data_IF_632066365386
#
_entry.id   IF_632066365386
#
_cell.length_a   1.000
_cell.length_b   1.000
_cell.length_c   1.000
_cell.angle_alpha   90.00
_cell.angle_beta   90.00
_cell.angle_gamma   90.00
#
_symmetry.space_group_name_H-M   'P 1'
#
loop_
_entity.id
_entity.type
_entity.pdbx_description
1 polymer ?
#
# COMPACT_ATOMS: atom_id res chain seq x y z
N UNK A 1 -15.95 -14.54 13.94
CA UNK A 1 -14.67 -14.65 12.65
C UNK A 1 -15.30 -14.82 10.96
N UNK A 2 -16.30 -15.27 10.94
CA UNK A 2 -16.83 -14.82 9.27
C UNK A 2 -16.88 -13.44 8.75
N UNK A 3 -17.14 -12.40 10.35
CA UNK A 3 -16.94 -11.37 9.58
C UNK A 3 -15.64 -10.40 9.65
N UNK A 4 -14.53 -11.11 9.58
CA UNK A 4 -13.41 -10.57 9.58
C UNK A 4 -12.64 -10.91 8.59
N UNK A 5 -13.56 -11.93 7.53
CA UNK A 5 -12.60 -12.59 6.07
C UNK A 5 -13.52 -11.61 5.33
N UNK A 6 -15.20 -11.16 5.87
CA UNK A 6 -15.80 -10.02 4.92
C UNK A 6 -15.52 -8.92 4.66
N UNK A 7 -14.94 -8.61 5.59
CA UNK A 7 -14.27 -7.41 6.06
C UNK A 7 -13.22 -6.57 5.01
N UNK A 8 -12.15 -8.32 5.20
CA UNK A 8 -10.83 -8.38 4.19
C UNK A 8 -10.88 -8.49 2.89
N UNK A 9 -12.19 -9.03 2.54
CA UNK A 9 -12.77 -8.92 0.79
C UNK A 9 -13.15 -8.05 0.40
N UNK A 10 -13.91 -7.33 1.05
CA UNK A 10 -14.71 -5.73 0.78
C UNK A 10 -13.19 -4.66 0.59
N UNK A 11 -12.59 -5.16 1.93
CA UNK A 11 -11.25 -4.49 1.56
C UNK A 11 -10.18 -4.48 0.20
N UNK A 12 -10.41 -5.73 -0.40
CA UNK A 12 -9.56 -6.06 -1.36
C UNK A 12 -10.75 -5.58 -2.39
N UNK A 13 -11.78 -6.03 -2.42
CA UNK A 13 -13.11 -5.45 -3.73
C UNK A 13 -12.45 -3.96 -4.00
N UNK A 14 -12.49 -2.94 -2.82
CA UNK A 14 -12.59 -1.70 -2.54
C UNK A 14 -11.10 -1.70 -3.50
N UNK A 15 -10.30 -2.24 -3.30
CA UNK A 15 -8.74 -1.82 -3.50
C UNK A 15 -8.54 -2.70 -5.19
N UNK A 16 -8.93 -3.29 -5.80
CA UNK A 16 -9.07 -3.51 -7.07
C UNK A 16 -8.92 -2.49 -8.65
N UNK A 17 -9.32 -1.25 -8.49
CA UNK A 17 -8.98 -0.60 -9.25
C UNK A 17 -7.22 -0.06 -9.19
N UNK A 18 -6.57 -0.26 -8.02
CA UNK A 18 -5.32 -0.60 -7.16
C UNK A 18 -4.60 -1.88 -8.23
N UNK A 19 -4.80 -2.53 -7.48
CA UNK A 19 -4.49 -4.13 -8.40
C UNK A 19 -4.58 -4.65 -9.47
N UNK A 20 -5.97 -3.40 -10.62
CA UNK A 20 -5.71 -3.41 -11.64
C UNK A 20 -4.70 -2.53 -12.55
N UNK A 21 -4.14 -1.50 -12.25
CA UNK A 21 -3.23 -1.05 -12.41
C UNK A 21 -1.74 -1.09 -12.38
N UNK A 22 -1.43 -2.20 -10.98
CA UNK A 22 -0.43 -2.59 -11.17
C UNK A 22 -0.11 -3.94 -11.62
N UNK A 23 -1.46 -4.84 -12.28
CA UNK A 23 -1.44 -5.97 -12.86
C UNK A 23 -1.30 -5.43 -14.73
N UNK A 24 -1.59 -4.68 -15.04
CA UNK A 24 -1.08 -3.21 -15.88
C UNK A 24 0.09 -2.72 -15.86
N UNK A 25 0.59 -2.55 -14.96
CA UNK A 25 1.89 -1.72 -15.19
C UNK A 25 3.16 -2.56 -15.02
N UNK A 26 2.89 -4.22 -14.42
CA UNK A 26 3.21 -5.20 -14.84
C UNK A 26 3.90 -5.73 -15.98
N UNK A 27 2.46 -5.50 -16.92
CA UNK A 27 2.55 -5.51 -18.44
C UNK A 27 3.39 -5.04 -19.16
N UNK A 28 3.63 -3.71 -19.01
CA UNK A 28 4.76 -2.71 -19.29
C UNK A 28 5.97 -2.65 -18.98
N UNK A 29 6.05 -2.94 -17.37
CA UNK A 29 7.91 -2.86 -16.89
C UNK A 29 8.44 -4.27 -16.84
N UNK A 30 7.67 -5.29 -16.66
CA UNK A 30 7.82 -6.35 -16.33
C UNK A 30 8.30 -6.39 -14.65
N UNK A 31 8.09 -5.53 -13.58
CA UNK A 31 7.47 -5.49 -12.07
C UNK A 31 6.92 -6.08 -11.72
N UNK A 32 7.04 -7.06 -10.95
CA UNK A 32 6.14 -7.54 -9.73
C UNK A 32 5.04 -6.44 -9.49
N UNK A 33 4.16 -6.81 -9.08
CA UNK A 33 3.03 -6.21 -7.81
C UNK A 33 3.27 -6.25 -6.74
N UNK A 34 4.15 -7.38 -6.11
CA UNK A 34 4.02 -8.11 -4.71
C UNK A 34 5.91 -7.43 -4.71
N UNK A 35 6.51 -6.53 -4.00
CA UNK A 35 7.69 -6.52 -4.26
C UNK A 35 8.30 -6.34 -2.93
N UNK A 36 9.84 -6.95 -2.60
CA UNK A 36 10.36 -6.77 -1.32
C UNK A 36 10.91 -5.61 -0.99
N UNK A 37 11.11 -5.21 0.71
CA UNK A 37 11.29 -4.29 1.27
C UNK A 37 12.64 -3.61 0.54
N UNK A 38 13.84 -4.27 0.18
CA UNK A 38 15.48 -4.02 -0.06
C UNK A 38 14.74 -3.46 -1.75
N UNK A 39 13.70 -3.40 -2.74
CA UNK A 39 13.60 -2.65 -3.61
C UNK A 39 13.17 -1.02 -3.37
N UNK A 40 13.01 -0.33 -2.27
CA UNK A 40 13.18 1.03 -2.15
C UNK A 40 14.43 1.52 -1.76
N UNK A 41 14.88 0.81 -0.82
CA UNK A 41 16.42 0.89 -0.60
C UNK A 41 18.01 -0.18 -0.50
N UNK A 42 18.18 -0.12 -1.83
CA UNK A 42 19.29 -1.37 -2.22
C UNK A 42 20.06 -1.22 -1.18
N UNK A 43 20.58 0.14 -1.36
CA UNK A 43 21.81 -0.17 -0.51
C UNK A 43 21.91 -0.09 0.96
N UNK A 44 20.46 -0.71 1.64
CA UNK A 44 20.24 -1.07 3.08
C UNK A 44 19.74 -2.22 3.41
N UNK A 45 21.24 -2.80 3.76
CA UNK A 45 21.73 -4.45 4.20
C UNK A 45 20.46 -4.51 4.91
N UNK A 46 19.89 -3.88 5.77
CA UNK A 46 19.02 -4.47 7.01
C UNK A 46 17.87 -4.99 6.55
N UNK A 47 17.21 -4.70 5.16
CA UNK A 47 16.01 -4.45 4.50
C UNK A 47 15.90 -5.99 3.70
N UNK A 48 17.24 -6.84 3.45
CA UNK A 48 17.59 -7.62 2.16
C UNK A 48 17.01 -9.14 3.15
N UNK A 49 17.05 -8.87 4.41
CA UNK A 49 16.68 -9.85 5.20
C UNK A 49 15.38 -10.47 5.84
N UNK A 50 14.52 -9.28 5.27
CA UNK A 50 13.34 -9.08 5.88
C UNK A 50 12.34 -10.00 5.09
N UNK A 51 12.03 -10.91 5.07
CA UNK A 51 11.23 -12.39 4.33
C UNK A 51 9.66 -12.22 4.67
N UNK A 52 9.22 -11.68 5.72
CA UNK A 52 7.89 -11.42 6.54
C UNK A 52 7.15 -10.26 6.51
N UNK A 53 7.13 -9.46 5.08
CA UNK A 53 6.71 -7.80 4.73
C UNK A 53 7.11 -7.76 3.23
N UNK A 54 6.36 -6.92 2.82
CA UNK A 54 6.15 -6.87 1.08
C UNK A 54 5.60 -5.51 0.89
N UNK A 55 6.03 -4.90 -0.34
CA UNK A 55 5.48 -3.92 -0.54
C UNK A 55 4.36 -4.26 -2.25
N UNK A 56 2.98 -3.77 -1.60
CA UNK A 56 1.90 -4.09 -2.82
C UNK A 56 2.29 -3.11 -3.50
N UNK A 57 2.46 -2.60 -4.94
CA UNK A 57 3.15 -1.66 -5.50
C UNK A 57 4.18 -0.89 -5.13
N UNK A 58 3.79 0.71 -5.41
CA UNK A 58 4.45 1.83 -4.36
C UNK A 58 4.28 2.23 -3.68
N UNK A 59 2.53 1.97 -3.05
CA UNK A 59 2.21 2.65 -2.56
C UNK A 59 1.79 2.11 -0.97
N UNK A 60 1.63 1.22 -1.38
CA UNK A 60 1.34 0.14 0.43
C UNK A 60 2.25 -1.07 1.00
N UNK A 61 2.96 -0.80 1.86
CA UNK A 61 3.17 -1.44 2.89
C UNK A 61 2.38 -2.83 3.70
N UNK A 62 3.17 -4.06 3.42
CA UNK A 62 1.96 -4.74 4.77
C UNK A 62 2.98 -5.83 5.27
N UNK A 63 2.80 -5.62 6.47
CA UNK A 63 3.45 -6.59 7.55
C UNK A 63 2.15 -7.95 8.16
N UNK A 64 2.43 -8.79 7.44
CA UNK A 64 1.43 -9.79 7.78
C UNK A 64 1.91 -10.08 8.81
N UNK A 65 0.73 -10.79 10.15
CA UNK A 65 0.84 -12.04 11.18
C UNK A 65 1.26 -13.50 11.07
N UNK A 66 2.84 -13.75 11.38
CA UNK A 66 3.18 -15.22 10.38
C UNK A 66 2.94 -16.05 12.17
N UNK A 67 2.82 -15.52 13.10
CA UNK A 67 3.44 -16.22 14.68
C UNK A 67 1.81 -16.33 15.17
N UNK A 68 2.28 -16.89 15.95
CA UNK A 68 0.17 -17.47 16.33
C UNK A 68 0.35 -17.05 17.28
N UNK A 69 -0.71 -16.63 18.10
CA UNK A 69 -1.13 -15.55 19.13
C UNK A 69 -0.83 -14.12 19.40
N UNK A 70 0.66 -13.58 18.20
CA UNK A 70 0.78 -12.50 18.30
C UNK A 70 -0.23 -11.16 18.30
N UNK A 71 -0.04 -10.28 18.46
CA UNK A 71 -0.53 -8.90 19.09
C UNK A 71 -0.54 -8.24 18.82
N UNK A 72 0.90 -7.98 18.74
CA UNK A 72 1.96 -6.85 17.61
C UNK A 72 2.72 -7.81 17.15
N UNK A 73 3.34 -6.59 16.51
CA UNK A 73 4.95 -7.08 15.69
C UNK A 73 5.89 -6.15 15.34
N UNK A 74 7.15 -6.48 15.62
CA UNK A 74 8.09 -5.26 15.29
C UNK A 74 8.10 -5.28 13.95
N UNK A 75 7.77 -3.44 12.78
CA UNK A 75 8.25 -3.74 11.45
C UNK A 75 9.31 -2.56 10.94
N UNK A 76 10.35 -3.17 10.66
CA UNK A 76 11.40 -2.23 10.03
C UNK A 76 10.83 -2.01 8.79
N UNK A 77 10.96 -0.15 9.04
CA UNK A 77 9.97 0.85 7.90
C UNK A 77 11.61 1.55 6.94
N UNK A 78 11.16 1.38 6.25
CA UNK A 78 12.20 1.89 5.03
C UNK A 78 11.86 3.48 5.39
N UNK A 79 12.78 4.18 4.82
CA UNK A 79 12.84 5.98 4.87
C UNK A 79 11.89 6.63 4.11
N UNK A 80 11.44 7.74 4.72
CA UNK A 80 10.30 8.54 4.28
C UNK A 80 9.11 8.71 4.95
N UNK A 81 8.18 9.28 5.02
CA UNK A 81 6.73 9.01 5.73
C UNK A 81 5.72 7.87 5.40
N UNK A 82 5.04 7.40 6.24
CA UNK A 82 4.02 6.47 5.94
C UNK A 82 2.72 6.72 7.00
N UNK A 83 1.84 6.16 6.76
CA UNK A 83 0.29 6.72 6.88
C UNK A 83 -0.22 5.23 7.48
N UNK A 84 -0.63 5.41 8.57
CA UNK A 84 -1.30 3.67 9.25
C UNK A 84 -2.56 3.77 8.71
N UNK A 85 -2.72 3.22 7.78
CA UNK A 85 -3.87 2.74 6.96
C UNK A 85 -5.27 2.75 7.90
N UNK A 86 -5.45 2.04 8.78
CA UNK A 86 -6.61 2.38 9.67
C UNK A 86 -6.93 3.30 10.42
N UNK A 87 -5.94 4.29 10.46
CA UNK A 87 -5.93 5.63 11.40
C UNK A 87 -5.52 6.97 11.45
N UNK A 88 -5.02 6.81 9.76
CA UNK A 88 -4.43 7.67 9.03
C UNK A 88 -3.07 8.66 9.80
N UNK A 89 -2.59 7.76 11.00
CA UNK A 89 -1.58 7.98 12.06
C UNK A 89 -0.22 8.58 10.80
N UNK A 90 0.54 9.22 10.81
CA UNK A 90 1.49 9.47 10.34
C UNK A 90 2.79 9.13 11.22
N UNK A 91 3.52 8.45 10.62
CA UNK A 91 4.57 7.57 11.36
C UNK A 91 5.99 7.49 10.23
N UNK A 92 6.32 8.38 11.23
CA UNK A 92 8.51 9.21 10.22
C UNK A 92 8.76 7.29 10.00
N UNK A 93 9.40 6.87 8.97
CA UNK A 93 10.28 5.55 8.88
C UNK A 93 11.93 5.41 8.92
N UNK A 94 12.00 4.87 8.64
CA UNK A 94 13.91 4.79 8.19
C UNK A 94 13.83 4.29 9.85
N UNK A 95 13.59 3.39 10.88
CA UNK A 95 13.40 3.20 12.09
C UNK A 95 12.48 2.14 12.19
N UNK A 96 12.69 0.93 13.20
CA UNK A 96 11.68 -0.28 14.06
C UNK A 96 11.04 0.38 14.85
N UNK A 97 9.58 0.05 14.31
CA UNK A 97 9.04 0.30 15.11
C UNK A 97 8.04 -1.01 15.68
N UNK A 98 7.21 -0.72 16.91
CA UNK A 98 5.94 -1.64 17.47
C UNK A 98 4.93 -1.82 16.80
N UNK A 99 4.05 -2.47 15.82
CA UNK A 99 2.68 -2.04 15.36
C UNK A 99 1.67 -2.93 16.19
N UNK A 100 0.59 -2.23 16.63
CA UNK A 100 -0.42 -3.44 16.97
C UNK A 100 -1.07 -4.12 15.65
N UNK A 101 -1.21 -5.13 15.97
CA UNK A 101 -1.79 -6.29 15.31
C UNK A 101 -2.92 -7.10 15.49
N UNK A 102 -4.24 -6.07 16.00
CA UNK A 102 -5.22 -7.47 16.63
C UNK A 102 -5.89 -8.31 15.60
N UNK A 103 -6.45 -9.23 15.65
CA UNK A 103 -7.09 -9.99 15.15
C UNK A 103 -8.14 -9.86 13.74
N UNK A 104 -8.47 -8.82 14.09
CA UNK A 104 -9.32 -8.27 13.10
C UNK A 104 -8.27 -7.07 12.20
N UNK A 105 -7.49 -6.70 11.91
CA UNK A 105 -6.56 -5.96 11.05
C UNK A 105 -4.87 -6.42 11.35
N UNK A 106 -4.59 -6.57 9.77
CA UNK A 106 -3.37 -6.60 9.32
C UNK A 106 -2.71 -4.80 9.52
N UNK A 107 -1.39 -5.46 10.07
CA UNK A 107 -0.78 -3.89 10.18
C UNK A 107 -0.25 -3.46 8.12
N UNK A 108 -0.50 -2.21 7.87
CA UNK A 108 -0.73 -2.10 6.79
C UNK A 108 -0.54 0.01 6.75
N UNK A 109 0.46 0.05 5.96
CA UNK A 109 0.93 1.00 5.58
C UNK A 109 0.90 1.82 4.46
N UNK A 110 0.43 2.92 4.03
CA UNK A 110 0.79 4.11 2.65
C UNK A 110 1.98 4.83 2.65
N UNK A 111 2.83 4.57 1.78
CA UNK A 111 3.42 5.55 1.37
C UNK A 111 2.86 7.36 1.58
N UNK A 112 3.30 7.69 1.84
CA UNK A 112 3.16 9.90 1.82
C UNK A 112 3.20 9.66 0.53
N UNK A 113 2.81 10.84 0.12
CA UNK A 113 2.57 10.87 -1.55
C UNK A 113 2.31 10.24 -2.51
N UNK A 114 1.72 9.18 -1.89
CA UNK A 114 1.04 8.33 -2.84
C UNK A 114 -0.86 8.49 -2.70
N UNK A 115 -1.17 8.59 -3.95
CA UNK A 115 -3.01 8.70 -4.30
C UNK A 115 -3.38 6.85 -4.58
N UNK A 116 -4.15 6.44 -3.17
CA UNK A 116 -4.62 4.92 -3.34
C UNK A 116 -6.35 5.23 -4.50
N UNK A 117 -6.21 4.38 -5.24
CA UNK A 117 -7.74 4.49 -6.26
C UNK A 117 -8.54 3.13 -5.36
N UNK A 118 -9.73 3.65 -5.08
CA UNK A 118 -10.59 2.78 -4.31
C UNK A 118 -11.93 2.65 -5.28
N UNK A 119 -12.58 1.47 -4.85
CA UNK A 119 -13.89 1.38 -5.21
C UNK A 119 -14.74 1.42 -4.18
N UNK A 120 -15.83 2.24 -4.14
CA UNK A 120 -17.17 2.48 -3.33
C UNK A 120 -18.15 2.52 -3.91
N UNK A 121 -19.43 1.98 -3.97
CA UNK A 121 -20.99 1.76 -4.14
C UNK A 121 -20.73 2.12 -5.83
N UNK A 122 -19.64 1.33 -6.51
CA UNK A 122 -19.31 1.43 -7.74
C UNK A 122 -18.62 2.94 -8.06
N UNK A 123 -18.28 3.16 -7.50
CA UNK A 123 -17.37 5.01 -7.43
C UNK A 123 -16.12 4.46 -7.64
N UNK A 124 -15.18 5.03 -8.58
CA UNK A 124 -13.78 5.57 -8.18
C UNK A 124 -13.52 6.42 -6.87
N UNK A 125 -13.14 6.29 -5.40
CA UNK A 125 -13.04 7.18 -5.16
C UNK A 125 -11.11 7.19 -5.02
N UNK A 126 -10.41 8.10 -4.73
CA UNK A 126 -8.99 8.58 -4.66
C UNK A 126 -8.68 8.93 -3.36
N UNK A 127 -8.43 7.93 -2.49
CA UNK A 127 -7.33 8.43 -0.94
C UNK A 127 -6.18 8.98 -1.22
N UNK A 128 -6.02 10.20 -1.10
CA UNK A 128 -4.55 11.03 -0.86
C UNK A 128 -4.11 10.94 0.41
N UNK A 129 -2.80 11.00 0.16
CA UNK A 129 -2.19 10.53 1.41
C UNK A 129 -0.88 11.54 1.00
N UNK A 130 -0.95 12.77 2.04
CA UNK A 130 0.03 14.02 1.53
C UNK A 130 1.06 13.71 2.00
N UNK A 131 2.19 13.86 1.23
CA UNK A 131 3.90 14.44 1.93
C UNK A 131 3.72 15.50 2.96
N UNK A 132 5.31 15.32 3.74
CA UNK A 132 5.19 16.47 4.45
C UNK A 132 5.96 17.71 3.63
N UNK A 133 6.88 17.27 2.79
CA UNK A 133 7.37 18.11 1.53
C UNK A 133 6.92 17.30 0.08
N UNK A 134 6.65 18.36 -0.76
CA UNK A 134 6.73 18.00 -2.31
C UNK A 134 4.88 16.87 -2.75
N UNK A 135 4.79 16.75 -3.87
CA UNK A 135 3.52 16.61 -5.07
C UNK A 135 3.48 14.82 -4.34
N UNK A 136 1.77 15.23 -4.36
CA UNK A 136 1.27 13.61 -4.31
C UNK A 136 1.26 13.09 -6.14
N UNK A 137 1.95 12.33 -5.84
CA UNK A 137 1.44 11.01 -7.56
C UNK A 137 0.72 9.89 -7.04
N UNK A 138 -0.13 9.50 -8.66
CA UNK A 138 -0.63 8.26 -8.44
C UNK A 138 -1.59 8.08 -9.75
N UNK A 139 -1.38 6.54 -9.83
CA UNK A 139 -1.56 6.73 -11.28
C UNK A 139 -3.20 5.26 -11.15
N UNK A 140 -4.40 5.67 -12.30
CA UNK A 140 -5.11 4.22 -12.50
C UNK A 140 -5.54 4.37 -14.01
N UNK A 141 -5.34 2.92 -14.25
CA UNK A 141 -5.74 2.11 -15.23
C UNK A 141 -7.00 1.95 -15.12
N UNK A 142 -7.88 2.01 -16.31
CA UNK A 142 -9.31 1.67 -16.70
C UNK A 142 -9.49 0.85 -17.81
N UNK A 143 -9.74 -0.38 -18.07
CA UNK A 143 -9.99 -1.19 -19.46
C UNK A 143 -11.73 -0.69 -19.25
N UNK A 144 -12.13 0.40 -20.20
CA UNK A 144 -13.10 0.58 -21.01
C UNK A 144 -13.72 0.13 -22.09
N UNK A 145 -14.64 -0.94 -22.24
CA UNK A 145 -14.63 -2.24 -23.63
C UNK A 145 -14.80 -1.13 -24.71
N UNK A 146 -14.67 0.26 -24.94
CA UNK A 146 -14.36 0.72 -26.13
C UNK A 146 -13.29 2.05 -25.95
N UNK A 147 -12.32 2.16 -24.39
CA UNK A 147 -11.35 2.97 -24.97
C UNK A 147 -10.84 2.78 -23.35
N UNK A 148 -9.40 2.25 -24.05
CA UNK A 148 -7.93 2.22 -22.60
C UNK A 148 -7.74 3.02 -21.98
N UNK A 149 -8.69 3.68 -20.99
CA UNK A 149 -8.61 5.12 -20.46
C UNK A 149 -7.30 4.75 -19.06
N UNK A 150 -6.42 5.79 -19.23
CA UNK A 150 -5.77 6.20 -18.60
C UNK A 150 -6.09 7.69 -17.77
N UNK A 151 -5.88 7.35 -16.45
CA UNK A 151 -5.96 8.58 -15.82
C UNK A 151 -4.89 9.27 -14.82
N UNK A 152 -3.68 10.00 -14.82
CA UNK A 152 -2.74 10.11 -14.43
C UNK A 152 -2.55 11.04 -13.48
N UNK A 153 -2.12 11.22 -12.58
CA UNK A 153 -2.57 12.41 -11.37
C UNK A 153 -1.14 12.31 -10.26
N UNK A 154 -0.87 13.82 -11.29
CA UNK A 154 0.17 14.22 -10.33
C UNK A 154 0.23 15.45 -10.07
N UNK A 155 1.16 16.25 -8.81
CA UNK A 155 0.72 17.35 -7.84
C UNK A 155 -0.40 17.90 -7.95
N UNK A 156 -1.34 16.82 -7.04
CA UNK A 156 -2.36 17.38 -6.12
C UNK A 156 -2.41 18.10 -5.33
N UNK A 157 -1.75 17.74 -4.46
CA UNK A 157 -1.10 18.07 -3.25
C UNK A 157 0.25 19.29 -3.40
N UNK A 158 -0.41 20.69 -3.17
CA UNK A 158 1.00 21.72 -3.09
C UNK A 158 0.57 22.55 -1.61
#
# INVERSE_FOLDING_TARGET
>A
MLNIIREFLHLRYRLLPYFYTLAWEATLTGHSPVRPLFWMEPDRQNLWNIEDAFLLGNALLVYPIVEEGATSRKATLPKGYWYNFWNDALIEGGKQIEMAAPLEKIPLLVKAGSILPMEVEERLILHIYPPEEGNCKGQVYQDIPLKNTRFWFEDICK
#
